data_IF_741946264627
#
_entry.id   IF_741946264627
#
_cell.length_a   1.000
_cell.length_b   1.000
_cell.length_c   1.000
_cell.angle_alpha   90.00
_cell.angle_beta   90.00
_cell.angle_gamma   90.00
#
_symmetry.space_group_name_H-M   'P 1'
#
loop_
_entity.id
_entity.type
_entity.pdbx_description
1 polymer ?
#
# COMPACT_ATOMS: atom_id res chain seq x y z
N UNK A 1 0.36 -20.20 -27.01
CA UNK A 1 1.34 -19.15 -26.89
C UNK A 1 1.98 -19.50 -25.45
N UNK A 2 3.51 -19.66 -24.91
CA UNK A 2 3.74 -19.85 -23.69
C UNK A 2 4.22 -18.16 -23.27
N UNK A 3 3.21 -17.87 -21.90
CA UNK A 3 3.14 -17.06 -21.28
C UNK A 3 4.64 -15.64 -21.29
N UNK A 4 5.20 -14.94 -21.86
CA UNK A 4 6.17 -14.30 -21.68
C UNK A 4 6.63 -13.76 -20.76
N UNK A 5 5.60 -13.37 -19.92
CA UNK A 5 6.34 -13.12 -18.31
C UNK A 5 6.27 -14.45 -17.58
N UNK A 6 5.47 -15.39 -17.55
CA UNK A 6 5.22 -16.63 -16.65
C UNK A 6 7.12 -17.28 -17.01
N UNK A 7 7.39 -17.41 -18.51
CA UNK A 7 8.83 -18.30 -18.81
C UNK A 7 9.61 -16.97 -18.47
N UNK A 8 9.70 -15.76 -18.60
CA UNK A 8 10.55 -14.64 -17.26
C UNK A 8 10.43 -15.14 -15.95
N UNK A 9 9.72 -15.04 -15.71
CA UNK A 9 9.74 -15.43 -14.19
C UNK A 9 10.31 -16.86 -13.80
N UNK A 10 9.98 -17.97 -14.92
CA UNK A 10 10.79 -19.21 -14.24
C UNK A 10 12.18 -19.16 -14.17
N UNK A 11 12.74 -18.41 -15.10
CA UNK A 11 14.33 -18.43 -16.00
C UNK A 11 15.04 -17.11 -15.03
N UNK A 12 14.10 -16.01 -14.77
CA UNK A 12 15.16 -15.30 -13.27
C UNK A 12 15.57 -16.01 -12.49
N UNK A 13 14.65 -17.44 -12.13
CA UNK A 13 15.55 -18.03 -10.73
C UNK A 13 16.98 -18.10 -10.85
N UNK A 14 17.02 -18.12 -12.03
CA UNK A 14 18.40 -19.07 -12.60
C UNK A 14 19.61 -17.96 -12.84
N UNK A 15 19.09 -17.03 -13.68
CA UNK A 15 19.56 -16.20 -14.23
C UNK A 15 19.52 -14.60 -13.95
N UNK A 16 20.89 -14.06 -13.24
CA UNK A 16 20.86 -12.85 -12.74
C UNK A 16 20.43 -11.80 -13.53
N UNK A 17 20.61 -11.48 -14.91
CA UNK A 17 20.63 -10.42 -16.11
C UNK A 17 18.82 -10.71 -16.47
N UNK A 18 17.91 -11.62 -16.13
CA UNK A 18 16.40 -12.04 -16.06
C UNK A 18 15.59 -11.19 -15.24
N UNK A 19 16.44 -11.66 -14.06
CA UNK A 19 15.95 -11.31 -12.17
C UNK A 19 16.14 -9.81 -12.79
N UNK A 20 17.02 -9.33 -13.38
CA UNK A 20 17.20 -7.37 -13.18
C UNK A 20 16.20 -6.99 -14.41
N UNK A 21 15.93 -7.53 -15.30
CA UNK A 21 14.81 -7.45 -16.28
C UNK A 21 13.40 -7.60 -15.71
N UNK A 22 13.70 -8.17 -14.57
CA UNK A 22 11.91 -8.74 -13.93
C UNK A 22 11.87 -7.56 -12.94
N UNK A 23 13.03 -7.18 -12.42
CA UNK A 23 12.85 -6.16 -11.00
C UNK A 23 12.89 -5.02 -12.13
N UNK A 24 13.14 -4.61 -13.15
CA UNK A 24 12.66 -3.33 -13.91
C UNK A 24 11.42 -3.35 -14.43
N UNK A 25 10.43 -4.17 -14.52
CA UNK A 25 9.21 -4.54 -15.00
C UNK A 25 8.24 -4.39 -14.11
N UNK A 26 8.30 -4.55 -12.41
CA UNK A 26 7.98 -4.54 -11.45
C UNK A 26 8.52 -3.66 -10.42
N UNK A 27 9.34 -2.96 -11.06
CA UNK A 27 9.75 -1.48 -10.85
C UNK A 27 8.92 -0.46 -10.12
N UNK A 28 7.33 -0.60 -10.87
CA UNK A 28 6.41 0.48 -10.33
C UNK A 28 5.67 -0.29 -9.01
N UNK A 29 5.33 -1.48 -8.74
CA UNK A 29 4.99 -2.19 -8.26
C UNK A 29 5.93 -1.90 -6.40
N UNK A 30 7.33 -2.02 -6.75
CA UNK A 30 8.47 -2.47 -5.76
C UNK A 30 8.03 -0.57 -5.24
N UNK A 31 8.36 0.17 -6.62
CA UNK A 31 8.51 1.62 -5.95
C UNK A 31 6.62 2.00 -5.10
N UNK A 32 5.85 1.67 -5.18
CA UNK A 32 4.54 1.89 -4.81
C UNK A 32 5.01 1.21 -3.27
N UNK A 33 4.76 0.29 -2.94
CA UNK A 33 5.14 -0.47 -1.63
C UNK A 33 6.23 0.35 -0.56
N UNK A 34 7.42 0.42 -1.42
CA UNK A 34 8.43 1.43 -0.85
C UNK A 34 8.19 2.70 -0.64
N UNK A 35 7.38 3.53 -1.38
CA UNK A 35 7.21 4.85 -0.76
C UNK A 35 6.07 4.78 0.16
N UNK A 36 5.25 3.77 0.78
CA UNK A 36 4.60 4.08 1.16
C UNK A 36 5.20 3.94 2.92
N UNK A 37 6.62 2.98 2.91
CA UNK A 37 7.26 2.99 4.12
C UNK A 37 7.88 4.68 4.56
N UNK A 38 7.03 5.38 4.72
CA UNK A 38 7.46 6.86 5.22
C UNK A 38 8.12 6.77 6.35
N UNK A 39 8.71 5.95 7.38
CA UNK A 39 9.55 5.93 7.96
C UNK A 39 11.12 5.44 7.96
N UNK A 40 10.89 4.88 7.15
CA UNK A 40 12.22 4.19 6.50
C UNK A 40 12.91 5.24 5.25
N UNK A 41 14.51 5.03 4.84
CA UNK A 41 15.20 6.23 4.64
C UNK A 41 14.68 5.44 2.92
N UNK A 42 14.78 6.54 2.28
CA UNK A 42 13.90 5.80 0.80
C UNK A 42 14.94 4.79 0.08
N UNK A 43 15.86 4.84 -0.06
CA UNK A 43 17.11 3.83 -0.16
C UNK A 43 16.84 2.30 0.48
N UNK A 44 16.38 2.20 1.57
CA UNK A 44 16.31 0.85 3.09
C UNK A 44 15.25 0.71 2.33
N UNK A 45 13.99 1.20 2.09
CA UNK A 45 12.54 0.96 1.95
C UNK A 45 12.64 0.37 0.44
N UNK A 46 13.33 0.85 -0.69
CA UNK A 46 13.15 0.33 -1.96
C UNK A 46 14.04 -0.85 -1.96
N UNK A 47 15.41 -1.00 -1.81
CA UNK A 47 16.00 -2.17 -1.43
C UNK A 47 15.30 -3.59 -0.41
N UNK A 48 14.32 -3.11 0.94
CA UNK A 48 13.43 -3.94 1.45
C UNK A 48 12.59 -4.49 0.78
N UNK A 49 11.77 -3.80 -0.27
CA UNK A 49 10.59 -4.48 -1.14
C UNK A 49 11.74 -5.07 -2.37
N UNK A 50 12.79 -4.53 -3.03
CA UNK A 50 13.26 -5.62 -3.78
C UNK A 50 13.66 -6.81 -3.39
N UNK A 51 14.03 -6.91 -2.11
CA UNK A 51 14.50 -8.22 -1.18
C UNK A 51 13.09 -9.30 -1.42
N UNK A 52 12.10 -8.35 -0.94
CA UNK A 52 10.56 -8.54 -0.76
C UNK A 52 10.56 -9.54 -2.31
N UNK A 53 10.39 -8.96 -3.22
CA UNK A 53 10.47 -9.22 -4.60
C UNK A 53 11.09 -10.81 -4.78
N UNK A 54 12.23 -10.89 -4.90
CA UNK A 54 13.14 -11.67 -5.17
C UNK A 54 12.92 -12.75 -4.16
N UNK A 55 12.33 -12.84 -2.87
CA UNK A 55 11.64 -13.39 -2.22
C UNK A 55 10.62 -14.09 -3.13
N UNK A 56 9.48 -13.15 -3.21
CA UNK A 56 8.54 -14.12 -3.80
C UNK A 56 8.18 -14.26 -5.11
N UNK A 57 9.54 -13.87 -6.17
CA UNK A 57 9.59 -14.86 -7.15
C UNK A 57 10.24 -16.09 -6.96
N UNK A 58 11.60 -15.89 -6.19
CA UNK A 58 12.42 -17.15 -5.70
C UNK A 58 11.40 -18.59 -5.48
N UNK A 59 10.41 -18.11 -4.59
CA UNK A 59 9.57 -18.95 -3.91
C UNK A 59 8.03 -19.73 -4.46
N UNK A 60 8.16 -19.39 -5.71
CA UNK A 60 6.81 -19.00 -6.78
C UNK A 60 6.73 -20.16 -7.12
N UNK A 61 5.81 -21.32 -6.93
CA UNK A 61 6.58 -22.96 -7.72
C UNK A 61 5.37 -23.45 -8.68
N UNK A 62 4.84 -22.52 -9.39
CA UNK A 62 3.29 -22.30 -10.18
C UNK A 62 3.41 -21.04 -10.93
N UNK A 63 2.98 -21.00 -12.51
CA UNK A 63 2.81 -20.30 -13.90
C UNK A 63 1.98 -21.05 -14.31
N UNK A 64 1.23 -20.45 -14.13
CA UNK A 64 0.07 -21.18 -14.56
C UNK A 64 -1.10 -19.94 -15.60
N UNK A 65 -0.63 -18.53 -15.04
CA UNK A 65 -1.27 -17.34 -16.12
C UNK A 65 -0.55 -16.14 -15.52
N UNK A 66 -0.64 -15.36 -16.41
CA UNK A 66 0.13 -14.11 -15.95
C UNK A 66 -0.34 -13.19 -15.03
N UNK A 67 -1.66 -13.11 -14.85
CA UNK A 67 -2.52 -12.48 -13.84
C UNK A 67 -2.24 -13.47 -12.54
N UNK A 68 -1.97 -14.76 -12.26
CA UNK A 68 -1.61 -15.42 -10.99
C UNK A 68 -0.60 -15.10 -10.76
N UNK A 69 0.13 -15.23 -11.74
CA UNK A 69 1.62 -14.34 -11.40
C UNK A 69 1.97 -13.08 -10.77
N UNK A 70 1.62 -12.16 -11.17
CA UNK A 70 1.37 -10.84 -10.98
C UNK A 70 0.74 -10.76 -9.66
N UNK A 71 -0.46 -11.89 -9.56
CA UNK A 71 -1.06 -11.46 -7.97
C UNK A 71 -0.52 -12.10 -6.89
N UNK A 72 0.59 -13.30 -7.30
CA UNK A 72 1.12 -13.86 -6.28
C UNK A 72 2.45 -12.84 -5.87
N UNK A 73 3.22 -12.09 -7.06
CA UNK A 73 4.13 -11.43 -6.40
C UNK A 73 3.57 -10.16 -5.67
N UNK A 74 2.82 -9.38 -6.57
CA UNK A 74 1.65 -8.14 -5.57
C UNK A 74 1.62 -8.45 -4.19
N UNK A 75 0.80 -9.89 -4.08
CA UNK A 75 0.73 -10.38 -2.31
C UNK A 75 2.18 -10.32 -1.80
N UNK A 76 2.56 -11.05 -2.41
CA UNK A 76 4.52 -11.52 -1.56
C UNK A 76 4.80 -9.73 -1.01
N UNK A 77 4.58 -8.89 -1.54
CA UNK A 77 5.33 -7.40 -1.51
C UNK A 77 4.19 -6.72 -0.47
N UNK A 78 3.02 -7.21 -0.64
CA UNK A 78 2.04 -6.69 0.05
C UNK A 78 2.00 -7.06 1.76
N UNK A 79 2.67 -8.69 1.82
CA UNK A 79 2.71 -9.01 3.05
C UNK A 79 3.76 -8.58 3.70
N UNK A 80 5.20 -8.37 3.02
CA UNK A 80 6.48 -8.03 4.17
C UNK A 80 6.28 -6.60 4.25
N UNK A 81 5.45 -5.66 3.13
CA UNK A 81 5.20 -3.91 3.52
C UNK A 81 4.39 -4.82 4.72
N UNK A 82 3.09 -5.07 5.26
CA UNK A 82 2.35 -5.00 6.59
C UNK A 82 3.11 -5.58 7.46
N UNK A 83 3.98 -6.53 7.49
CA UNK A 83 5.18 -7.04 8.34
C UNK A 83 5.94 -6.09 9.14
N UNK A 84 6.69 -4.93 8.01
CA UNK A 84 7.60 -4.02 7.97
C UNK A 84 6.55 -3.18 8.79
N UNK A 85 5.43 -2.49 8.95
CA UNK A 85 4.45 -1.44 9.53
C UNK A 85 4.35 -1.90 10.80
N UNK A 86 4.14 -3.32 10.97
CA UNK A 86 3.79 -3.88 12.00
C UNK A 86 5.47 -3.57 13.10
N UNK A 87 6.07 -4.06 12.65
CA UNK A 87 7.42 -4.30 13.50
C UNK A 87 7.99 -2.73 13.63
N UNK A 88 7.76 -1.91 13.22
CA UNK A 88 8.05 -0.40 13.56
C UNK A 88 7.11 -0.19 14.48
N UNK A 89 5.22 -0.44 14.24
CA UNK A 89 4.56 -0.11 15.34
C UNK A 89 4.98 -0.82 16.61
N UNK A 90 5.52 -1.70 16.97
CA UNK A 90 5.24 -2.52 18.10
C UNK A 90 7.01 -1.96 18.77
N UNK A 91 7.47 -1.53 18.07
CA UNK A 91 9.10 -0.68 18.55
C UNK A 91 8.99 0.56 18.71
N UNK A 92 7.86 1.07 18.28
CA UNK A 92 7.88 2.83 18.87
C UNK A 92 7.23 2.62 20.09
N UNK A 93 8.11 2.93 21.29
CA UNK A 93 7.14 3.11 22.61
C UNK A 93 5.58 4.01 22.39
N UNK A 94 5.81 5.14 21.12
CA UNK A 94 5.11 6.11 20.45
C UNK A 94 4.54 5.81 19.52
N UNK A 95 3.66 4.98 18.72
CA UNK A 95 3.18 4.89 17.71
C UNK A 95 2.69 6.16 16.89
N UNK A 96 3.59 6.70 15.82
CA UNK A 96 3.20 8.11 15.18
C UNK A 96 2.11 7.76 14.34
N UNK A 97 0.89 8.47 14.05
CA UNK A 97 -0.59 7.87 13.71
C UNK A 97 -0.43 7.75 12.42
N UNK A 98 0.77 7.54 11.94
CA UNK A 98 0.87 7.10 10.39
C UNK A 98 0.87 5.78 10.20
N UNK A 99 1.84 5.17 10.91
CA UNK A 99 1.92 3.68 10.92
C UNK A 99 0.64 3.26 11.21
N UNK A 100 -0.11 3.47 11.74
CA UNK A 100 -1.54 2.83 11.93
C UNK A 100 -2.45 2.65 10.92
N UNK A 101 -2.36 3.02 10.03
CA UNK A 101 -2.74 3.14 8.53
C UNK A 101 -2.65 1.37 8.20
N UNK A 102 -1.60 0.87 8.10
CA UNK A 102 -1.10 0.06 7.63
C UNK A 102 -1.91 -1.79 8.16
N UNK A 103 -2.90 -1.94 9.22
CA UNK A 103 -3.16 -2.48 9.83
C UNK A 103 -4.70 -3.05 8.94
N UNK A 104 -5.80 -1.91 7.92
CA UNK A 104 -6.33 -2.00 7.32
C UNK A 104 -5.99 -3.03 6.47
N UNK A 105 -6.60 -3.75 6.19
CA UNK A 105 -6.66 -5.25 5.02
C UNK A 105 -7.49 -4.41 3.61
N UNK A 106 -7.05 -3.72 2.84
CA UNK A 106 -7.43 -3.46 1.76
C UNK A 106 -7.78 -4.16 0.88
N UNK A 107 -9.31 -5.08 0.90
CA UNK A 107 -9.87 -5.71 0.35
C UNK A 107 -9.94 -4.63 -1.26
N UNK A 108 -9.27 -4.73 -2.47
CA UNK A 108 -9.01 -3.93 -3.37
C UNK A 108 -10.52 -4.72 -4.28
N UNK A 109 -11.25 -4.20 -4.29
CA UNK A 109 -12.28 -4.58 -5.17
C UNK A 109 -11.31 -3.16 -6.63
N UNK A 110 -11.15 -3.67 -7.48
CA UNK A 110 -10.85 -2.91 -9.24
C UNK A 110 -11.46 -1.63 -9.11
N UNK A 111 -12.86 -1.60 -8.46
CA UNK A 111 -13.40 -0.40 -8.97
C UNK A 111 -13.02 0.89 -7.86
N UNK A 112 -12.76 0.87 -6.80
CA UNK A 112 -12.68 2.36 -5.90
C UNK A 112 -11.38 2.55 -5.75
N UNK A 113 -10.38 2.43 -6.47
CA UNK A 113 -8.78 2.85 -7.05
C UNK A 113 -9.55 4.18 -7.66
N UNK A 114 -9.86 4.53 -9.00
CA UNK A 114 -10.14 5.84 -9.76
C UNK A 114 -10.43 6.73 -8.22
N UNK A 115 -11.74 6.53 -7.56
CA UNK A 115 -12.24 7.11 -6.79
C UNK A 115 -11.21 7.84 -5.65
N UNK A 116 -10.92 6.90 -5.03
CA UNK A 116 -9.68 7.08 -3.94
C UNK A 116 -8.51 8.39 -4.61
N UNK A 117 -8.05 8.13 -5.75
CA UNK A 117 -7.10 9.20 -5.90
C UNK A 117 -7.43 10.03 -6.92
N UNK A 118 -8.98 10.32 -7.30
CA UNK A 118 -9.89 11.77 -6.85
C UNK A 118 -9.86 12.49 -5.76
N UNK A 119 -10.48 11.75 -5.47
CA UNK A 119 -10.71 12.36 -3.72
C UNK A 119 -9.46 12.64 -2.65
N UNK A 120 -8.21 12.23 -3.02
CA UNK A 120 -6.99 12.59 -2.21
C UNK A 120 -6.64 13.55 -3.13
N UNK A 121 -6.57 13.84 -4.99
CA UNK A 121 -6.48 14.79 -5.28
C UNK A 121 -7.37 16.59 -4.97
N UNK A 122 -8.61 16.06 -4.92
CA UNK A 122 -9.60 17.02 -4.64
C UNK A 122 -9.49 17.95 -3.48
N UNK A 123 -8.35 16.71 -2.36
CA UNK A 123 -8.45 17.06 -0.81
C UNK A 123 -6.69 17.56 -0.75
N UNK A 124 -6.04 17.92 -1.66
CA UNK A 124 -4.66 18.42 -2.09
C UNK A 124 -4.19 19.95 -1.32
N UNK A 125 -5.72 20.61 -1.85
CA UNK A 125 -5.90 21.99 -1.06
C UNK A 125 -6.49 22.37 0.07
N UNK A 126 -6.75 21.27 0.78
CA UNK A 126 -7.65 21.04 1.62
C UNK A 126 -6.91 21.56 2.92
N UNK A 127 -6.97 21.96 4.14
CA UNK A 127 -6.29 21.88 5.51
C UNK A 127 -6.23 19.58 6.09
N UNK A 128 -5.06 19.78 6.13
CA UNK A 128 -4.98 18.44 6.54
C UNK A 128 -5.99 17.59 6.86
N UNK A 129 -6.70 17.69 8.06
CA UNK A 129 -7.74 17.63 8.98
C UNK A 129 -8.65 16.81 7.89
N UNK A 130 -8.71 17.56 6.79
CA UNK A 130 -10.23 16.71 6.15
C UNK A 130 -9.65 15.66 5.25
N UNK A 131 -8.17 15.77 4.93
CA UNK A 131 -7.63 14.11 4.28
C UNK A 131 -7.95 13.09 5.44
N UNK A 132 -7.60 13.64 6.92
CA UNK A 132 -7.57 12.74 7.97
C UNK A 132 -8.56 11.97 8.20
N UNK A 133 -10.30 13.16 8.08
CA UNK A 133 -11.06 13.00 8.73
C UNK A 133 -11.93 12.26 7.25
N UNK A 134 -11.31 12.06 6.12
CA UNK A 134 -11.78 11.14 5.05
C UNK A 134 -11.44 9.63 5.42
N UNK A 135 -9.97 9.40 5.48
CA UNK A 135 -8.90 8.00 6.02
C UNK A 135 -9.88 7.74 6.76
N UNK A 136 -10.58 8.31 7.76
CA UNK A 136 -11.08 7.68 8.84
C UNK A 136 -12.30 7.40 9.00
N UNK A 137 -12.88 7.80 7.78
CA UNK A 137 -14.84 7.56 7.22
C UNK A 137 -14.34 6.52 6.59
N UNK A 138 -13.78 6.49 5.50
CA UNK A 138 -13.22 4.89 4.88
C UNK A 138 -12.66 4.01 5.54
N UNK A 139 -12.13 4.05 7.14
CA UNK A 139 -11.70 3.09 7.87
C UNK A 139 -13.17 2.24 8.26
N UNK A 140 -13.98 3.00 8.20
CA UNK A 140 -15.89 3.15 9.22
C UNK A 140 -15.70 3.37 10.25
N UNK A 141 -14.71 4.21 10.81
CA UNK A 141 -14.87 5.21 12.37
C UNK A 141 -16.22 5.70 12.21
N UNK A 142 -16.99 5.75 13.26
CA UNK A 142 -18.00 7.11 13.74
C UNK A 142 -17.71 8.21 14.09
N UNK A 143 -18.58 9.49 13.59
CA UNK A 143 -18.08 10.90 13.67
C UNK A 143 -17.86 11.01 14.61
N UNK A 144 -18.17 10.06 16.23
CA UNK A 144 -17.83 10.32 17.51
C UNK A 144 -16.56 9.86 17.57
N UNK A 145 -16.12 9.01 17.15
CA UNK A 145 -14.81 7.85 17.43
C UNK A 145 -13.96 8.76 16.78
N UNK A 146 -13.88 9.40 15.80
CA UNK A 146 -13.01 10.54 15.26
C UNK A 146 -12.88 11.48 15.84
N UNK A 147 -13.81 12.14 16.06
CA UNK A 147 -13.55 13.42 17.09
C UNK A 147 -12.43 13.01 18.50
N UNK A 148 -12.57 12.12 18.85
CA UNK A 148 -12.00 11.47 20.01
C UNK A 148 -10.86 11.43 19.39
N UNK A 149 -10.26 10.56 18.00
CA UNK A 149 -9.31 10.62 17.20
C UNK A 149 -8.31 11.74 17.05
N UNK A 150 -9.46 12.60 16.58
CA UNK A 150 -8.39 14.06 16.34
C UNK A 150 -8.45 15.23 17.10
N UNK A 151 -8.85 14.77 18.75
CA UNK A 151 -9.22 15.94 19.70
C UNK A 151 -10.05 17.08 18.90
N UNK A 152 -11.23 16.28 18.74
CA UNK A 152 -12.40 17.43 17.93
C UNK A 152 -13.67 17.27 18.21
N UNK A 153 -14.51 17.45 18.25
CA UNK A 153 -15.89 17.66 18.17
C UNK A 153 -16.53 16.98 17.45
N UNK A 154 -17.43 16.39 17.54
CA UNK A 154 -18.13 15.28 16.52
C UNK A 154 -19.25 15.96 15.45
N UNK A 155 -19.28 17.47 16.13
CA UNK A 155 -19.99 18.24 14.91
C UNK A 155 -18.92 19.12 14.54
N UNK A 156 -18.00 19.30 14.54
CA UNK A 156 -17.01 19.66 13.78
C UNK A 156 -16.41 18.42 12.42
N UNK A 157 -16.42 17.18 13.54
CA UNK A 157 -16.51 16.24 11.96
C UNK A 157 -17.62 16.08 11.05
N UNK A 158 -18.74 15.98 11.49
CA UNK A 158 -19.89 16.01 10.71
C UNK A 158 -19.72 17.31 9.74
N UNK A 159 -19.56 18.18 10.28
CA UNK A 159 -19.28 19.60 9.32
C UNK A 159 -18.40 19.45 7.89
N UNK A 160 -17.28 18.71 8.37
CA UNK A 160 -16.49 18.00 7.32
C UNK A 160 -16.66 17.19 6.64
N UNK A 161 -17.11 16.27 6.82
CA UNK A 161 -17.84 15.36 6.25
C UNK A 161 -19.02 15.53 5.05
N UNK A 162 -19.47 16.74 5.41
CA UNK A 162 -20.88 17.47 4.79
C UNK A 162 -20.14 18.10 3.84
N UNK A 163 -18.95 18.91 3.44
CA UNK A 163 -18.42 19.03 2.55
C UNK A 163 -17.61 18.40 1.87
N UNK A 164 -16.87 17.24 2.07
CA UNK A 164 -16.57 16.38 1.58
C UNK A 164 -17.31 15.71 0.49
N UNK A 165 -18.75 15.49 0.99
CA UNK A 165 -19.93 14.56 0.32
C UNK A 165 -20.22 15.54 -0.81
N UNK A 166 -20.27 16.88 -0.40
CA UNK A 166 -20.45 18.20 -1.73
C UNK A 166 -19.18 18.22 -2.96
N UNK A 167 -18.65 17.67 -2.95
CA UNK A 167 -17.47 17.60 -3.86
C UNK A 167 -17.99 16.66 -4.88
#
# INVERSE_FOLDING_TARGET
MENHLCVLLREAKYDPKKMEQLISLFSPLIKKYAGKLFYMDAEDAEQEMKLAFLIAVHSMSYYNSEVECVSYTRNGLYRRFCALCRGNYQNSEEATEDAKLCEYGFTEKYDDVETLFDYEMLLTNKPIVYSRIFRLLLAGYSDKEIGEILHCSKQYVNRIKKKIKAF
#
